data_IF_403027089337
#
_entry.id   IF_403027089337
#
_cell.length_a   1.000
_cell.length_b   1.000
_cell.length_c   1.000
_cell.angle_alpha   90.00
_cell.angle_beta   90.00
_cell.angle_gamma   90.00
#
_symmetry.space_group_name_H-M   'P 1'
#
loop_
_entity.id
_entity.type
_entity.pdbx_description
1 polymer ?
#
# COMPACT_ATOMS: atom_id res chain seq x y z
N UNK A 1 -33.51 7.66 -20.80
CA UNK A 1 -32.72 7.45 -19.44
C UNK A 1 -31.74 6.54 -19.77
N UNK A 2 -30.73 7.01 -19.79
CA UNK A 2 -29.29 6.93 -19.58
C UNK A 2 -28.34 6.53 -18.72
N UNK A 3 -28.28 5.79 -18.08
CA UNK A 3 -27.64 5.16 -16.81
C UNK A 3 -26.04 5.98 -17.30
N UNK A 4 -25.84 6.61 -15.79
CA UNK A 4 -24.29 7.14 -15.86
C UNK A 4 -23.20 5.81 -15.94
N UNK A 5 -22.49 5.74 -16.92
CA UNK A 5 -21.37 5.00 -16.63
C UNK A 5 -20.37 6.10 -16.26
N UNK A 6 -20.44 6.59 -15.18
CA UNK A 6 -19.93 7.49 -15.02
C UNK A 6 -19.84 7.54 -13.27
N UNK A 7 -18.60 6.45 -12.78
CA UNK A 7 -18.44 6.29 -11.26
C UNK A 7 -17.45 6.14 -10.72
N UNK A 8 -16.67 5.06 -11.95
CA UNK A 8 -15.33 4.57 -11.09
C UNK A 8 -14.12 5.25 -11.57
N UNK A 9 -14.44 6.11 -12.50
CA UNK A 9 -13.30 6.72 -12.48
C UNK A 9 -13.08 8.26 -11.82
N UNK A 10 -14.39 8.72 -11.02
CA UNK A 10 -14.23 9.59 -10.38
C UNK A 10 -13.81 9.37 -8.68
N UNK A 11 -13.94 8.07 -8.27
CA UNK A 11 -13.16 7.63 -7.41
C UNK A 11 -11.41 7.78 -7.34
N UNK A 12 -10.95 7.69 -8.77
CA UNK A 12 -9.55 8.04 -8.38
C UNK A 12 -9.13 9.57 -8.70
N UNK A 13 -9.59 10.70 -8.76
CA UNK A 13 -9.79 11.70 -9.44
C UNK A 13 -9.02 12.89 -8.36
N UNK A 14 -8.42 12.14 -6.98
CA UNK A 14 -7.48 13.27 -6.24
C UNK A 14 -5.98 12.32 -5.75
N UNK A 15 -6.43 10.83 -6.17
CA UNK A 15 -5.06 10.25 -5.80
C UNK A 15 -3.77 11.03 -6.41
N UNK A 16 -3.23 11.79 -5.82
CA UNK A 16 -1.68 12.13 -6.31
C UNK A 16 -0.59 10.90 -6.22
N UNK A 17 0.16 10.92 -7.37
CA UNK A 17 1.14 9.67 -7.99
C UNK A 17 2.33 9.13 -6.92
N UNK A 18 2.71 8.17 -6.70
CA UNK A 18 3.51 7.36 -6.06
C UNK A 18 4.68 8.44 -5.67
N UNK A 19 5.27 9.36 -6.71
CA UNK A 19 6.28 10.62 -6.59
C UNK A 19 5.84 11.58 -5.61
N UNK A 20 4.72 11.34 -4.89
CA UNK A 20 4.29 12.63 -3.70
C UNK A 20 5.00 12.10 -2.46
N UNK A 21 5.07 10.36 -2.84
CA UNK A 21 5.56 9.47 -1.54
C UNK A 21 7.13 9.30 -1.15
N UNK A 22 7.78 10.27 -2.92
CA UNK A 22 8.96 9.82 -2.38
C UNK A 22 9.99 10.93 -1.19
N UNK A 23 9.68 12.39 -1.15
CA UNK A 23 10.28 12.82 0.09
C UNK A 23 10.40 12.36 1.07
N UNK A 24 9.17 11.89 1.73
CA UNK A 24 8.87 10.86 2.77
C UNK A 24 9.60 9.72 3.11
N UNK A 25 9.42 8.97 1.99
CA UNK A 25 10.60 7.20 1.68
C UNK A 25 11.73 7.99 2.15
N UNK A 26 12.12 8.97 0.89
CA UNK A 26 14.00 9.39 1.08
C UNK A 26 14.33 9.96 2.41
N UNK A 27 13.44 10.47 3.23
CA UNK A 27 13.59 10.74 4.53
C UNK A 27 13.78 9.59 5.54
N UNK A 28 12.88 8.77 5.21
CA UNK A 28 12.71 7.41 6.10
C UNK A 28 14.14 6.73 5.54
N UNK A 29 14.77 6.81 4.19
CA UNK A 29 15.81 6.09 3.60
C UNK A 29 17.20 6.81 4.86
N UNK A 30 17.04 8.12 5.08
CA UNK A 30 18.30 8.82 5.16
C UNK A 30 18.30 8.68 6.60
N UNK A 31 16.86 8.91 7.47
CA UNK A 31 17.01 8.73 9.36
C UNK A 31 17.16 7.21 9.35
N UNK A 32 17.27 5.83 8.63
CA UNK A 32 17.58 4.61 8.73
C UNK A 32 19.18 4.32 8.02
N UNK A 33 19.59 4.48 6.83
CA UNK A 33 20.92 4.34 6.77
C UNK A 33 21.94 4.08 7.69
N UNK A 34 21.54 4.73 9.11
CA UNK A 34 22.73 4.70 10.08
C UNK A 34 22.38 3.49 11.06
N UNK A 35 21.36 3.06 11.22
CA UNK A 35 20.33 1.85 11.44
C UNK A 35 20.35 0.73 11.49
N UNK A 36 19.73 0.71 9.99
CA UNK A 36 19.87 -0.38 9.11
C UNK A 36 20.81 -0.91 7.66
N UNK A 37 21.28 -2.25 7.72
CA UNK A 37 22.19 -2.44 6.30
C UNK A 37 21.40 -2.26 4.94
N UNK A 38 21.88 -1.70 3.96
CA UNK A 38 21.39 -1.65 2.79
C UNK A 38 20.44 -2.42 2.07
N UNK A 39 20.69 -3.64 2.97
CA UNK A 39 20.20 -4.87 2.47
C UNK A 39 18.37 -5.13 2.87
N UNK A 40 18.31 -4.44 4.44
CA UNK A 40 17.10 -4.16 4.39
C UNK A 40 16.20 -3.07 4.09
N UNK A 41 17.22 -2.04 3.83
CA UNK A 41 16.33 -0.69 2.68
C UNK A 41 15.84 -1.42 1.34
N UNK A 42 15.98 -2.01 0.87
CA UNK A 42 16.13 -3.06 -0.29
C UNK A 42 14.81 -3.92 -0.09
N UNK A 43 14.80 -4.67 0.83
CA UNK A 43 13.86 -5.55 1.52
C UNK A 43 12.85 -5.26 1.67
N UNK A 44 12.68 -4.13 2.55
CA UNK A 44 11.40 -3.23 2.85
C UNK A 44 10.87 -2.78 1.38
N UNK A 45 11.41 -2.80 0.32
CA UNK A 45 10.57 -2.37 -0.97
C UNK A 45 9.76 -4.02 -1.51
N UNK A 46 10.43 -5.13 -1.29
CA UNK A 46 9.93 -6.39 -1.56
C UNK A 46 9.06 -6.69 -0.28
N UNK A 47 9.33 -6.54 0.86
CA UNK A 47 8.08 -6.67 2.06
C UNK A 47 6.49 -6.07 1.78
N UNK A 48 6.58 -4.79 1.17
CA UNK A 48 5.70 -3.70 0.82
C UNK A 48 4.90 -4.49 -0.03
N UNK A 49 5.72 -4.52 -1.36
CA UNK A 49 4.67 -4.88 -2.27
C UNK A 49 4.09 -6.62 -2.38
N UNK A 50 5.01 -7.96 -1.31
CA UNK A 50 4.16 -8.99 -1.01
C UNK A 50 2.85 -8.39 -0.27
N UNK A 51 3.05 -8.22 0.81
CA UNK A 51 1.93 -7.51 1.89
C UNK A 51 0.83 -7.17 1.05
N UNK A 52 0.74 -6.06 0.26
CA UNK A 52 -0.28 -5.82 -0.54
C UNK A 52 -0.72 -6.53 -1.19
N UNK A 53 -0.01 -7.76 -2.31
CA UNK A 53 -0.75 -8.82 -2.72
C UNK A 53 -1.53 -10.19 -2.20
N UNK A 54 -1.05 -10.20 -0.89
CA UNK A 54 -1.11 -10.84 -0.13
C UNK A 54 -2.95 -10.39 0.76
N UNK A 55 -2.74 -8.84 1.05
CA UNK A 55 -3.67 -8.26 1.19
C UNK A 55 -4.71 -8.68 0.28
N UNK A 56 -4.53 -8.44 -0.62
CA UNK A 56 -5.68 -8.53 -1.28
C UNK A 56 -6.14 -10.31 -1.40
N UNK A 57 -5.24 -10.87 -2.22
CA UNK A 57 -5.70 -12.50 -1.96
C UNK A 57 -6.19 -12.82 -0.83
N UNK A 58 -6.47 -12.65 0.13
CA UNK A 58 -6.51 -13.17 1.45
C UNK A 58 -8.17 -12.39 1.52
N UNK A 59 -8.40 -11.03 1.15
CA UNK A 59 -10.17 -10.57 1.06
C UNK A 59 -10.44 -9.98 -0.01
N UNK A 60 -10.59 -10.51 -1.32
CA UNK A 60 -10.26 -10.21 -2.66
C UNK A 60 -12.25 -9.94 -2.78
N UNK A 61 -13.42 -10.20 -2.19
CA UNK A 61 -14.55 -10.17 -1.66
C UNK A 61 -14.57 -8.56 -1.08
N UNK A 62 -13.58 -8.12 -0.39
CA UNK A 62 -14.09 -7.10 0.24
C UNK A 62 -13.50 -6.11 -0.42
N UNK A 63 -12.94 -6.12 -2.24
CA UNK A 63 -12.28 -5.07 -2.84
C UNK A 63 -12.81 -5.09 -4.86
N UNK A 64 -14.45 -6.06 -4.37
CA UNK A 64 -14.67 -6.21 -5.55
C UNK A 64 -14.53 -5.20 -6.63
N UNK A 65 -14.95 -4.14 -5.99
CA UNK A 65 -15.13 -2.97 -7.27
C UNK A 65 -14.13 -2.51 -8.01
N UNK A 66 -12.81 -3.37 -7.35
CA UNK A 66 -11.29 -3.10 -8.09
C UNK A 66 -10.84 -4.44 -8.49
N UNK A 67 -10.31 -4.23 -9.96
CA UNK A 67 -9.20 -5.15 -10.03
C UNK A 67 -7.96 -5.18 -9.43
N UNK A 68 -7.37 -6.16 -9.50
CA UNK A 68 -5.67 -6.15 -8.71
C UNK A 68 -5.10 -5.52 -8.74
N UNK A 69 -4.97 -4.71 -10.10
CA UNK A 69 -3.94 -3.34 -10.57
C UNK A 69 -4.69 -2.20 -9.76
N UNK A 70 -5.57 -2.01 -10.21
CA UNK A 70 -6.50 -0.76 -9.03
C UNK A 70 -6.25 -1.04 -7.83
N UNK A 71 -6.56 -2.23 -6.92
CA UNK A 71 -5.77 -2.05 -5.48
C UNK A 71 -4.59 -2.17 -5.37
N UNK A 72 -3.41 -2.66 -6.22
CA UNK A 72 -2.29 -2.19 -5.82
C UNK A 72 -2.03 -0.57 -6.07
N UNK A 73 -2.40 -0.07 -7.12
CA UNK A 73 -1.90 0.96 -7.37
C UNK A 73 -3.02 2.27 -6.40
N UNK A 74 -4.20 1.97 -5.89
CA UNK A 74 -4.67 2.38 -5.22
C UNK A 74 -3.59 2.82 -3.78
N UNK A 75 -3.30 1.26 -3.19
CA UNK A 75 -2.74 1.23 -2.28
C UNK A 75 -1.25 1.87 -2.57
N UNK A 76 -0.43 1.58 -3.22
CA UNK A 76 0.53 2.54 -3.68
C UNK A 76 0.74 4.02 -3.56
N UNK A 77 -0.28 4.69 -3.75
CA UNK A 77 -0.60 5.67 -4.31
C UNK A 77 -0.96 6.32 -2.68
N UNK A 78 -1.85 5.87 -2.28
CA UNK A 78 -1.91 6.22 -0.51
C UNK A 78 -1.58 5.96 0.75
N UNK A 79 -0.37 4.81 0.82
CA UNK A 79 0.05 3.84 1.88
C UNK A 79 1.56 3.82 1.75
N UNK A 80 1.87 3.97 0.45
CA UNK A 80 3.31 3.40 0.46
C UNK A 80 4.28 4.21 1.54
N UNK A 81 4.41 5.54 1.69
CA UNK A 81 5.18 6.30 3.02
C UNK A 81 5.03 5.11 4.15
N UNK A 82 3.99 5.11 4.41
CA UNK A 82 3.52 4.70 6.06
C UNK A 82 3.97 3.47 5.62
N UNK A 83 3.32 2.18 4.79
CA UNK A 83 4.00 0.59 4.32
C UNK A 83 5.53 0.66 4.24
N UNK A 84 5.95 1.50 3.72
CA UNK A 84 7.54 1.33 3.98
C UNK A 84 8.30 1.77 5.40
N UNK A 85 7.64 2.80 5.94
CA UNK A 85 8.35 2.93 7.08
C UNK A 85 7.88 2.03 8.14
N UNK A 86 6.71 1.20 7.69
CA UNK A 86 6.63 -0.32 8.71
C UNK A 86 7.50 -1.36 8.43
N UNK A 87 7.67 -1.38 6.71
CA UNK A 87 8.74 -2.55 6.68
C UNK A 87 10.02 -2.35 7.12
N UNK A 88 10.27 -1.11 7.10
CA UNK A 88 11.32 -0.73 7.79
C UNK A 88 12.16 -1.35 9.01
N UNK A 89 10.80 -0.74 9.97
CA UNK A 89 10.74 -1.17 11.73
C UNK A 89 10.55 -2.44 11.83
N UNK A 90 10.22 -2.98 10.84
CA UNK A 90 10.00 -4.88 11.30
C UNK A 90 11.20 -5.13 11.12
N UNK A 91 12.43 -4.66 10.30
CA UNK A 91 13.41 -4.79 9.88
C UNK A 91 13.95 -5.42 8.52
N UNK A 92 12.62 -5.87 7.79
CA UNK A 92 12.43 -6.38 6.31
C UNK A 92 12.29 -7.46 6.37
N UNK A 93 11.59 -8.02 7.71
CA UNK A 93 11.80 -9.38 7.66
C UNK A 93 10.30 -10.00 7.34
N UNK A 94 10.63 -11.19 6.37
CA UNK A 94 9.64 -11.54 5.35
C UNK A 94 8.68 -12.31 6.05
N UNK A 95 9.30 -13.16 7.43
CA UNK A 95 8.41 -13.83 7.97
C UNK A 95 7.32 -13.29 8.61
N UNK A 96 7.27 -11.59 8.27
CA UNK A 96 5.89 -10.98 8.91
C UNK A 96 5.21 -10.69 7.96
N UNK A 97 5.81 -10.63 7.00
CA UNK A 97 4.69 -10.28 5.85
C UNK A 97 2.80 -10.72 5.72
N UNK A 98 2.99 -12.13 6.37
CA UNK A 98 1.44 -12.02 6.92
C UNK A 98 0.64 -11.15 7.73
N UNK A 99 1.54 -10.67 8.78
CA UNK A 99 0.97 -9.99 9.45
C UNK A 99 0.78 -8.95 9.24
N UNK A 100 1.63 -7.88 8.31
CA UNK A 100 1.39 -7.23 7.35
C UNK A 100 0.36 -6.88 6.40
N UNK A 101 0.32 -7.92 5.86
CA UNK A 101 -0.70 -8.02 5.02
C UNK A 101 -2.22 -8.11 5.74
N UNK A 102 -2.19 -8.65 7.19
CA UNK A 102 -3.89 -8.84 7.98
C UNK A 102 -3.71 -6.69 7.61
N UNK A 103 -2.55 -6.58 8.71
CA UNK A 103 -3.02 -4.89 8.97
C UNK A 103 -3.30 -4.39 7.88
N UNK A 104 -2.66 -4.54 6.61
CA UNK A 104 -3.29 -3.71 5.46
C UNK A 104 -4.64 -4.13 5.26
N UNK A 105 -5.34 -5.25 5.42
CA UNK A 105 -6.31 -5.57 4.92
C UNK A 105 -7.40 -4.71 6.03
N UNK A 106 -6.83 -4.69 7.36
CA UNK A 106 -7.64 -4.04 8.19
C UNK A 106 -7.83 -2.43 8.13
N UNK A 107 -7.01 -2.06 7.72
CA UNK A 107 -6.80 -0.64 7.59
C UNK A 107 -7.47 -0.26 6.37
N UNK A 108 -7.44 -0.97 5.41
CA UNK A 108 -8.41 -0.56 4.09
C UNK A 108 -9.87 -1.11 4.39
N UNK A 109 -10.12 -1.98 4.90
CA UNK A 109 -11.55 -2.43 5.33
C UNK A 109 -12.30 -1.18 5.74
N UNK A 110 -11.42 -0.28 7.05
CA UNK A 110 -11.97 0.99 7.71
C UNK A 110 -11.23 2.27 7.10
N UNK A 111 -11.03 1.98 5.74
CA UNK A 111 -10.79 3.49 5.32
C UNK A 111 -12.34 3.78 4.17
N UNK A 112 -13.12 5.14 4.57
CA UNK A 112 -14.23 5.36 4.16
C UNK A 112 -14.11 5.78 2.60
N UNK A 113 -12.79 6.29 1.80
CA UNK A 113 -12.59 6.57 0.49
C UNK A 113 -12.84 4.95 -0.10
N UNK A 114 -13.03 4.14 0.35
CA UNK A 114 -12.86 3.27 -0.25
C UNK A 114 -14.39 2.11 -0.21
N UNK A 115 -15.11 2.83 1.06
CA UNK A 115 -16.20 2.09 0.88
C UNK A 115 -17.81 2.79 0.57
N UNK A 116 -16.99 3.04 -0.33
CA UNK A 116 -18.57 4.24 -0.78
C UNK A 116 -19.19 4.25 -1.58
#
# INVERSE_FOLDING_TARGET
MSGTHESTLTVLAEIRGPAHHLPAVMESINNMTALFPAEVIAGAFGMVEHSVSIAWATRPDAFLPLTFTQFHQLVRDRYYADLYRRALGLGADFDQIGDMAADIALALLNDPQLTR
#
